data_IF_255270313385
#
_entry.id   IF_255270313385
#
_cell.length_a   1.000
_cell.length_b   1.000
_cell.length_c   1.000
_cell.angle_alpha   90.00
_cell.angle_beta   90.00
_cell.angle_gamma   90.00
#
_symmetry.space_group_name_H-M   'P 1'
#
loop_
_entity.id
_entity.type
_entity.pdbx_description
1 polymer ?
#
# COMPACT_ATOMS: atom_id res chain seq x y z
N UNK A 1 1.39 7.94 -17.70
CA UNK A 1 1.68 6.76 -16.74
C UNK A 1 3.34 6.61 -16.46
N UNK A 2 3.12 5.29 -15.40
CA UNK A 2 4.29 5.95 -14.78
C UNK A 2 5.47 4.75 -15.88
N UNK A 3 5.32 3.99 -16.43
CA UNK A 3 6.55 3.39 -17.47
C UNK A 3 7.05 4.51 -17.95
N UNK A 4 5.87 5.77 -18.26
CA UNK A 4 7.04 6.83 -18.95
C UNK A 4 7.86 7.62 -18.30
N UNK A 5 7.22 8.06 -17.32
CA UNK A 5 7.52 8.91 -15.72
C UNK A 5 8.65 8.92 -15.19
N UNK A 6 8.53 7.29 -14.68
CA UNK A 6 9.78 6.46 -14.19
C UNK A 6 9.66 4.91 -14.67
N UNK A 7 10.59 4.92 -15.67
CA UNK A 7 10.82 3.39 -16.56
C UNK A 7 11.45 2.59 -15.61
N UNK A 8 12.63 3.02 -14.79
CA UNK A 8 13.36 2.83 -13.93
C UNK A 8 12.58 2.00 -12.67
N UNK A 9 11.65 2.22 -12.20
CA UNK A 9 11.00 1.93 -11.39
C UNK A 9 10.38 0.15 -12.03
N UNK A 10 10.06 0.34 -13.20
CA UNK A 10 9.49 -1.00 -13.31
C UNK A 10 8.35 -1.90 -12.78
N UNK A 11 7.20 -0.95 -12.12
CA UNK A 11 6.16 -1.67 -11.55
C UNK A 11 5.36 -2.42 -12.76
N UNK A 12 4.64 -3.22 -12.36
CA UNK A 12 4.02 -4.25 -13.20
C UNK A 12 2.36 -3.53 -13.12
N UNK A 13 1.80 -3.96 -14.04
CA UNK A 13 0.16 -3.50 -13.66
C UNK A 13 -0.28 -4.87 -12.52
N UNK A 14 0.08 -5.92 -12.89
CA UNK A 14 -0.26 -7.31 -12.15
C UNK A 14 -0.06 -6.48 -10.67
N UNK A 15 0.88 -6.23 -10.11
CA UNK A 15 1.43 -5.67 -8.78
C UNK A 15 0.02 -4.33 -8.17
N UNK A 16 -0.16 -3.71 -8.77
CA UNK A 16 -0.96 -2.63 -8.68
C UNK A 16 -2.89 -3.07 -8.73
N UNK A 17 -3.06 -4.04 -9.27
CA UNK A 17 -4.10 -5.05 -9.35
C UNK A 17 -4.42 -5.77 -8.58
N UNK A 18 -2.92 -6.67 -7.83
CA UNK A 18 -3.16 -7.43 -6.79
C UNK A 18 -3.35 -6.24 -5.62
N UNK A 19 -2.74 -5.34 -5.35
CA UNK A 19 -3.13 -4.37 -3.98
C UNK A 19 -4.63 -3.80 -4.11
N UNK A 20 -5.33 -3.49 -5.83
CA UNK A 20 -6.49 -3.38 -6.06
C UNK A 20 -7.75 -4.40 -5.51
N UNK A 21 -7.36 -5.64 -5.79
CA UNK A 21 -8.57 -6.90 -5.33
C UNK A 21 -8.06 -6.68 -3.74
N UNK A 22 -6.87 -6.48 -2.80
CA UNK A 22 -7.05 -6.62 -1.19
C UNK A 22 -7.57 -5.77 -0.92
N UNK A 23 -7.06 -4.08 -1.24
CA UNK A 23 -7.80 -2.73 -0.82
C UNK A 23 -9.46 -3.19 -0.51
N UNK A 24 -9.92 -2.97 -1.81
CA UNK A 24 -11.39 -2.91 -2.49
C UNK A 24 -11.98 -4.15 -3.36
N UNK A 25 -11.12 -5.21 -3.54
CA UNK A 25 -11.96 -6.32 -4.01
C UNK A 25 -12.05 -5.45 -5.58
N UNK A 26 -11.25 -5.05 -5.81
CA UNK A 26 -11.25 -3.83 -7.21
C UNK A 26 -11.77 -3.18 -8.10
N UNK A 27 -12.25 -2.02 -6.73
CA UNK A 27 -13.53 -1.10 -6.42
C UNK A 27 -14.78 -1.94 -6.45
N UNK A 28 -15.28 -3.06 -5.51
CA UNK A 28 -16.13 -3.63 -5.52
C UNK A 28 -16.89 -4.30 -6.15
N UNK A 29 -15.99 -4.58 -7.18
CA UNK A 29 -15.84 -5.66 -8.61
C UNK A 29 -15.61 -5.01 -9.76
N UNK A 30 -15.07 -3.49 -9.86
CA UNK A 30 -15.63 -2.98 -10.95
C UNK A 30 -16.45 -2.15 -11.21
N UNK A 31 -17.61 -2.07 -9.62
CA UNK A 31 -18.21 -0.83 -10.01
C UNK A 31 -17.81 0.67 -10.06
N UNK A 32 -17.34 0.99 -11.09
CA UNK A 32 -17.39 2.40 -11.39
C UNK A 32 -18.33 2.68 -12.70
N UNK A 33 -18.25 4.26 -12.72
CA UNK A 33 -18.75 4.83 -13.96
C UNK A 33 -17.77 4.79 -15.35
N UNK A 34 -18.23 5.07 -16.19
CA UNK A 34 -17.58 5.03 -17.51
C UNK A 34 -16.72 6.13 -17.40
N UNK A 35 -16.38 6.98 -16.53
CA UNK A 35 -14.64 7.58 -16.27
C UNK A 35 -13.91 7.22 -15.49
N UNK A 36 -14.02 6.08 -14.67
CA UNK A 36 -13.48 4.98 -13.57
C UNK A 36 -13.83 5.51 -12.61
N UNK A 37 -14.64 6.68 -11.94
CA UNK A 37 -14.87 6.83 -10.73
C UNK A 37 -16.22 5.40 -10.16
N UNK A 38 -15.83 5.03 -8.92
CA UNK A 38 -16.37 4.26 -7.87
C UNK A 38 -17.77 4.79 -7.88
N UNK A 39 -18.90 3.90 -8.35
CA UNK A 39 -20.49 4.34 -7.94
C UNK A 39 -20.82 4.38 -6.94
N UNK A 40 -20.83 3.17 -5.72
CA UNK A 40 -20.43 3.86 -4.30
C UNK A 40 -19.33 4.06 -3.88
N UNK A 41 -18.82 5.53 -3.49
CA UNK A 41 -17.97 5.94 -2.61
C UNK A 41 -17.42 4.80 -2.15
N UNK A 42 -16.09 4.20 -1.90
CA UNK A 42 -15.29 3.37 -1.17
C UNK A 42 -14.79 3.90 -0.23
N UNK A 43 -15.03 4.41 1.17
CA UNK A 43 -14.36 4.60 2.53
C UNK A 43 -13.61 3.20 3.32
N UNK A 44 -12.69 3.14 3.89
CA UNK A 44 -11.91 2.36 4.43
C UNK A 44 -12.71 2.36 6.16
N UNK A 45 -11.92 1.59 7.32
CA UNK A 45 -12.51 2.06 8.63
C UNK A 45 -12.34 3.46 8.92
N UNK A 46 -12.66 3.83 10.20
CA UNK A 46 -12.38 5.24 10.83
C UNK A 46 -10.90 5.03 11.30
N UNK A 47 -10.07 6.15 11.12
CA UNK A 47 -8.90 6.21 11.22
C UNK A 47 -9.06 6.88 12.94
N UNK A 48 -9.36 6.31 13.75
CA UNK A 48 -9.54 6.64 15.05
C UNK A 48 -9.19 6.10 16.35
N UNK A 49 -8.06 4.54 15.54
CA UNK A 49 -7.36 4.09 17.06
C UNK A 49 -7.89 2.77 17.20
N UNK A 50 -9.21 2.81 16.69
CA UNK A 50 -10.50 1.20 17.71
C UNK A 50 -9.65 -0.06 16.42
N UNK A 51 -8.45 0.24 15.15
CA UNK A 51 -8.16 -0.77 15.03
C UNK A 51 -6.75 -0.94 15.09
N UNK A 52 -5.92 -1.69 15.42
CA UNK A 52 -4.90 -1.94 16.22
C UNK A 52 -3.70 -1.91 15.12
N UNK A 53 -3.26 -0.48 15.34
CA UNK A 53 -2.14 0.29 14.42
C UNK A 53 -2.80 1.12 13.27
N UNK A 54 -4.04 1.57 13.25
CA UNK A 54 -3.85 2.61 12.17
C UNK A 54 -3.80 4.10 12.94
N UNK A 55 -3.42 4.52 11.87
CA UNK A 55 -3.41 5.87 12.11
C UNK A 55 -4.28 6.60 13.34
N UNK A 56 -4.67 7.53 13.92
CA UNK A 56 -5.42 8.22 14.51
C UNK A 56 -5.29 9.62 13.75
N UNK A 57 -6.43 10.10 12.90
CA UNK A 57 -6.42 11.18 12.05
C UNK A 57 -8.09 11.65 12.46
N UNK A 58 -7.85 13.04 12.94
CA UNK A 58 -9.02 13.81 13.14
C UNK A 58 -9.27 14.39 12.01
N UNK A 59 -10.23 14.52 11.67
CA UNK A 59 -10.97 14.59 10.36
C UNK A 59 -11.32 16.12 10.94
N UNK A 60 -12.44 16.31 11.60
CA UNK A 60 -13.01 17.81 12.11
C UNK A 60 -13.71 17.56 13.49
N UNK A 61 -13.72 18.77 14.25
CA UNK A 61 -14.25 19.02 15.22
C UNK A 61 -15.42 19.78 15.17
N UNK A 62 -16.73 19.10 15.52
CA UNK A 62 -17.50 20.40 15.49
C UNK A 62 -18.45 20.36 16.66
N UNK A 63 -18.83 21.31 17.08
CA UNK A 63 -19.36 21.37 18.86
C UNK A 63 -19.45 20.02 19.74
N UNK A 64 -18.29 19.81 19.90
CA UNK A 64 -17.39 19.03 20.91
C UNK A 64 -17.30 17.82 20.27
N UNK A 65 -17.89 17.40 19.13
CA UNK A 65 -17.83 16.29 18.51
C UNK A 65 -17.04 16.29 17.49
N UNK A 66 -15.87 14.97 18.10
CA UNK A 66 -14.57 14.87 16.53
C UNK A 66 -14.92 13.74 15.93
N UNK A 67 -14.76 13.93 14.38
CA UNK A 67 -15.39 12.96 13.47
C UNK A 67 -13.66 12.81 13.16
N UNK A 68 -13.59 11.25 12.48
CA UNK A 68 -11.77 10.64 12.24
C UNK A 68 -11.78 10.82 10.66
N UNK A 69 -11.33 10.77 10.12
CA UNK A 69 -10.78 10.54 8.63
C UNK A 69 -11.10 8.75 8.24
N UNK A 70 -10.64 9.00 7.30
CA UNK A 70 -11.02 6.90 6.65
C UNK A 70 -10.11 7.21 5.39
N UNK A 71 -10.00 5.84 5.41
CA UNK A 71 -9.02 5.46 4.10
C UNK A 71 -10.19 5.87 2.63
N UNK A 72 -9.41 6.04 1.97
CA UNK A 72 -10.34 6.65 0.31
C UNK A 72 -9.99 6.06 -0.66
N UNK A 73 -11.20 5.61 -2.03
CA UNK A 73 -10.96 5.02 -2.42
C UNK A 73 -10.44 3.65 -3.01
N UNK A 74 -10.33 3.05 -4.38
CA UNK A 74 -10.13 1.83 -4.67
C UNK A 74 -8.86 1.19 -4.27
N UNK A 75 -7.92 2.33 -4.20
CA UNK A 75 -6.65 1.66 -3.73
C UNK A 75 -6.40 2.19 -2.00
N UNK A 76 -7.48 2.72 -1.03
CA UNK A 76 -7.82 2.97 0.06
C UNK A 76 -6.46 3.73 0.92
N UNK A 77 -6.60 5.03 -0.18
CA UNK A 77 -5.28 6.48 0.78
C UNK A 77 -6.07 6.60 1.72
N UNK A 78 -4.99 6.95 2.68
CA UNK A 78 -4.82 7.83 3.67
C UNK A 78 -5.44 9.15 2.77
N UNK A 79 -5.20 10.33 3.92
CA UNK A 79 -5.25 11.78 3.89
C UNK A 79 -3.69 12.20 3.13
N UNK A 80 -2.87 11.91 4.44
CA UNK A 80 -1.26 12.26 3.67
C UNK A 80 -0.94 11.34 2.95
N UNK A 81 -1.15 10.26 2.72
CA UNK A 81 -0.47 10.22 1.49
C UNK A 81 -0.90 10.28 0.30
N UNK A 82 -2.62 10.71 0.07
CA UNK A 82 -2.82 11.49 -0.85
C UNK A 82 -2.25 12.17 -1.17
N UNK A 83 -2.31 13.31 0.06
CA UNK A 83 -2.08 14.41 -0.24
C UNK A 83 -0.37 14.35 -1.15
N UNK A 84 -0.03 13.46 -0.56
CA UNK A 84 1.66 13.58 -1.40
C UNK A 84 1.52 13.04 -2.65
N UNK A 85 0.55 11.92 -3.02
CA UNK A 85 1.29 11.02 -4.27
C UNK A 85 0.21 11.13 -5.28
N UNK A 86 -1.08 11.99 -5.14
CA UNK A 86 -1.82 11.82 -6.19
C UNK A 86 -1.23 12.98 -7.39
N UNK A 87 -1.86 12.98 -8.56
CA UNK A 87 -1.79 13.65 -9.47
C UNK A 87 -3.06 14.73 -9.61
N UNK A 88 -2.83 15.76 -10.04
CA UNK A 88 -3.97 16.88 -10.33
C UNK A 88 -3.57 16.78 -11.92
N UNK A 89 -2.61 16.33 -12.84
CA UNK A 89 -2.89 15.83 -14.11
C UNK A 89 -3.13 17.34 -14.58
N UNK A 90 -4.54 17.33 -15.50
CA UNK A 90 -5.47 18.46 -15.85
C UNK A 90 -6.87 17.93 -15.23
N UNK A 91 -7.17 17.62 -14.55
CA UNK A 91 -8.10 17.63 -13.70
C UNK A 91 -8.12 17.47 -12.27
N UNK A 92 -8.96 17.93 -11.31
CA UNK A 92 -8.32 17.23 -9.62
C UNK A 92 -8.31 16.03 -10.09
N UNK A 93 -7.21 15.87 -8.90
CA UNK A 93 -7.05 14.39 -8.43
C UNK A 93 -8.87 14.05 -7.27
N UNK A 94 -9.04 12.69 -7.53
CA UNK A 94 -10.57 12.35 -6.99
C UNK A 94 -9.73 11.19 -6.83
N UNK A 95 -9.83 10.29 -4.90
CA UNK A 95 -9.42 9.25 -4.62
C UNK A 95 -10.72 7.88 -5.36
N UNK A 96 -11.70 8.48 -5.26
CA UNK A 96 -12.53 7.92 -5.54
C UNK A 96 -12.58 7.39 -7.49
N UNK A 97 -11.72 7.92 -8.05
CA UNK A 97 -11.38 7.68 -9.21
C UNK A 97 -10.43 6.40 -9.25
N UNK A 98 -10.54 5.26 -9.74
CA UNK A 98 -9.74 4.44 -10.09
C UNK A 98 -8.58 4.30 -10.80
N UNK A 99 -8.37 5.46 -11.65
CA UNK A 99 -7.09 6.26 -12.90
C UNK A 99 -6.56 6.74 -11.76
N UNK A 100 -6.52 7.42 -11.18
CA UNK A 100 -6.22 8.29 -10.02
C UNK A 100 -5.37 7.83 -9.23
N UNK A 101 -6.08 6.52 -8.43
CA UNK A 101 -5.84 6.66 -7.85
C UNK A 101 -5.05 5.44 -7.58
N UNK A 102 -5.29 4.47 -8.86
CA UNK A 102 -4.30 3.38 -9.34
C UNK A 102 -2.70 4.12 -9.56
N UNK A 103 -2.55 5.38 -10.30
CA UNK A 103 -1.55 6.16 -10.36
C UNK A 103 -1.02 6.68 -9.23
N UNK A 104 -1.64 7.21 -8.31
CA UNK A 104 -0.87 7.77 -7.20
C UNK A 104 -0.21 6.56 -6.09
N UNK A 105 -1.34 5.19 -6.42
CA UNK A 105 -0.61 3.96 -6.23
C UNK A 105 0.60 3.50 -6.38
N UNK A 106 1.18 3.90 -7.65
CA UNK A 106 2.21 3.52 -8.58
C UNK A 106 3.44 4.64 -8.19
N UNK A 107 2.69 5.61 -8.02
CA UNK A 107 3.71 6.71 -7.78
C UNK A 107 4.39 6.45 -6.38
N UNK A 108 3.58 6.03 -5.02
CA UNK A 108 3.90 5.50 -4.02
C UNK A 108 4.65 4.04 -3.81
N UNK A 109 4.65 3.30 -4.62
CA UNK A 109 5.24 2.00 -4.52
C UNK A 109 6.84 2.69 -5.15
N UNK A 110 7.12 3.30 -6.22
CA UNK A 110 8.24 3.70 -6.81
C UNK A 110 8.92 4.90 -6.51
N UNK A 111 8.20 5.52 -5.05
CA UNK A 111 9.27 6.41 -4.39
C UNK A 111 10.31 5.76 -3.94
N UNK A 112 11.01 6.74 -3.58
CA UNK A 112 12.43 6.59 -2.50
C UNK A 112 13.62 5.76 -4.15
N UNK A 113 13.46 5.82 -5.13
CA UNK A 113 14.14 5.29 -6.36
C UNK A 113 14.24 3.95 -6.43
N UNK A 114 12.96 3.00 -5.86
CA UNK A 114 13.22 1.86 -5.93
C UNK A 114 12.56 1.10 -7.54
N UNK A 115 13.60 -0.15 -7.35
CA UNK A 115 12.98 -1.01 -8.86
C UNK A 115 12.44 -2.04 -7.95
N UNK A 116 11.65 -2.25 -8.68
CA UNK A 116 10.06 -3.13 -8.76
C UNK A 116 10.40 -4.37 -8.90
N UNK A 117 11.19 -4.66 -10.43
CA UNK A 117 11.90 -5.79 -10.96
C UNK A 117 12.61 -6.63 -9.56
N UNK A 118 13.48 -5.48 -8.60
CA UNK A 118 13.99 -6.49 -7.64
C UNK A 118 13.06 -7.02 -6.52
N UNK A 119 12.89 -8.24 -5.92
CA UNK A 119 12.15 -8.85 -5.10
C UNK A 119 12.44 -8.18 -3.71
N UNK A 120 13.47 -8.18 -3.35
CA UNK A 120 13.40 -7.38 -2.00
C UNK A 120 13.09 -5.97 -1.85
N UNK A 121 12.80 -5.15 -2.73
CA UNK A 121 12.63 -3.90 -3.07
C UNK A 121 11.21 -3.73 -3.61
N UNK A 122 10.53 -4.82 -4.03
CA UNK A 122 9.57 -4.89 -4.09
C UNK A 122 8.77 -5.70 -2.86
N UNK A 123 8.97 -6.09 -2.31
CA UNK A 123 8.58 -6.48 -0.39
C UNK A 123 8.44 -4.91 0.60
N UNK A 124 9.87 -4.53 0.45
CA UNK A 124 9.64 -3.22 0.77
C UNK A 124 9.02 -2.40 0.43
N UNK A 125 8.60 -2.17 -1.02
CA UNK A 125 7.67 -1.18 -1.09
C UNK A 125 6.03 -1.53 -0.65
N UNK A 126 5.67 -2.77 -0.67
CA UNK A 126 4.69 -3.32 -0.51
C UNK A 126 4.70 -3.22 1.03
N UNK A 127 5.81 -3.68 2.03
CA UNK A 127 5.58 -3.59 3.44
C UNK A 127 5.35 -2.04 3.78
N UNK A 128 6.01 -1.06 2.99
CA UNK A 128 5.49 0.69 2.87
C UNK A 128 4.17 0.93 2.98
N UNK A 129 3.66 0.26 1.61
CA UNK A 129 2.33 0.39 1.45
C UNK A 129 1.31 -0.09 2.73
N UNK A 130 1.82 -1.15 3.13
CA UNK A 130 1.04 -2.14 4.45
C UNK A 130 2.04 -2.52 5.31
N UNK A 131 2.28 -2.42 6.21
CA UNK A 131 3.53 -3.10 7.37
C UNK A 131 3.00 -4.59 7.69
N UNK A 132 2.81 -4.95 7.16
CA UNK A 132 1.88 -7.01 7.27
C UNK A 132 2.46 -7.95 6.29
N UNK A 133 3.60 -8.77 6.89
CA UNK A 133 4.06 -9.97 6.14
C UNK A 133 3.02 -10.53 5.32
N UNK A 134 1.57 -11.10 6.24
CA UNK A 134 0.42 -12.04 5.61
C UNK A 134 -0.28 -10.38 4.52
N UNK A 135 -0.32 -9.43 4.55
CA UNK A 135 -0.87 -8.43 3.70
C UNK A 135 0.45 -8.80 2.31
N UNK A 136 1.54 -8.46 2.37
CA UNK A 136 2.80 -8.70 1.57
C UNK A 136 2.63 -9.86 0.82
N UNK A 137 2.67 -10.85 1.26
CA UNK A 137 1.93 -12.46 1.04
C UNK A 137 1.41 -12.43 -0.19
N UNK A 138 0.04 -12.04 0.15
CA UNK A 138 -1.23 -12.15 -0.38
C UNK A 138 -1.39 -11.37 -1.82
N UNK A 139 -0.32 -9.93 -1.57
CA UNK A 139 -0.18 -9.15 -2.83
C UNK A 139 0.67 -9.86 -4.05
N UNK A 140 2.19 -10.65 -3.49
CA UNK A 140 3.05 -11.19 -4.34
C UNK A 140 2.46 -12.50 -4.77
N UNK A 141 1.09 -13.09 -3.93
CA UNK A 141 0.44 -14.59 -4.67
C UNK A 141 -0.20 -13.86 -5.75
N UNK A 142 -1.37 -12.80 -5.25
CA UNK A 142 -2.01 -12.28 -6.59
C UNK A 142 -1.25 -11.54 -7.78
N UNK A 143 -0.62 -10.59 -7.58
CA UNK A 143 0.66 -10.53 -8.48
C UNK A 143 1.14 -11.23 -9.18
N UNK A 144 1.60 -12.57 -8.52
CA UNK A 144 2.01 -13.98 -9.58
C UNK A 144 0.59 -14.26 -10.60
N UNK A 145 -0.30 -14.47 -9.74
CA UNK A 145 -1.51 -15.06 -10.59
C UNK A 145 -2.04 -14.57 -11.52
N UNK A 146 -1.83 -12.77 -11.53
CA UNK A 146 -2.35 -12.43 -12.56
C UNK A 146 -1.53 -12.25 -13.63
N UNK A 147 0.00 -12.40 -13.57
CA UNK A 147 0.93 -12.10 -14.36
C UNK A 147 0.60 -13.90 -15.39
N UNK A 148 0.15 -14.69 -14.49
CA UNK A 148 0.69 -16.29 -15.30
C UNK A 148 -0.72 -16.88 -15.66
N UNK A 149 -1.76 -16.40 -14.69
CA UNK A 149 -3.03 -16.97 -14.91
C UNK A 149 -3.30 -18.11 -13.92
N UNK A 150 -2.64 -18.28 -13.07
CA UNK A 150 -2.48 -19.17 -11.66
C UNK A 150 -3.09 -18.91 -10.36
N UNK A 151 -4.35 -19.68 -10.12
CA UNK A 151 -4.67 -18.61 -8.94
C UNK A 151 -3.75 -19.50 -8.02
N UNK A 152 -3.34 -18.75 -6.69
CA UNK A 152 -2.93 -19.00 -5.74
C UNK A 152 -3.61 -20.07 -4.92
N UNK A 153 -3.29 -21.17 -4.63
CA UNK A 153 -3.92 -22.21 -3.65
C UNK A 153 -3.25 -22.17 -2.36
N UNK A 154 -4.27 -22.31 -0.75
CA UNK A 154 -3.17 -21.96 0.33
C UNK A 154 -2.39 -20.92 0.82
N UNK A 155 -3.08 -19.98 0.72
CA UNK A 155 -2.88 -18.51 0.67
C UNK A 155 -3.00 -18.25 2.60
N UNK A 156 -2.69 -18.40 3.23
CA UNK A 156 -3.10 -18.32 4.88
C UNK A 156 -4.08 -17.23 5.37
N UNK A 157 -4.92 -18.36 5.57
CA UNK A 157 -6.75 -17.32 5.85
C UNK A 157 -5.95 -15.48 6.86
N UNK A 158 -6.87 -14.69 5.97
CA UNK A 158 -6.49 -13.37 6.05
C UNK A 158 -7.39 -13.34 7.38
N UNK A 159 -6.29 -13.61 8.41
CA UNK A 159 -7.24 -13.57 10.03
C UNK A 159 -6.40 -12.01 10.52
N UNK A 160 -7.48 -11.19 9.74
CA UNK A 160 -7.19 -9.95 10.10
C UNK A 160 -8.01 -9.23 9.56
N UNK A 161 -9.08 -8.48 10.09
CA UNK A 161 -9.81 -7.00 9.24
C UNK A 161 -8.56 -6.63 9.11
N UNK A 162 -8.67 -5.81 7.98
CA UNK A 162 -7.46 -5.31 7.11
C UNK A 162 -6.72 -4.59 8.16
N UNK A 163 -5.30 -5.22 7.71
CA UNK A 163 -4.55 -5.07 8.72
C UNK A 163 -3.73 -3.71 8.73
N UNK A 164 -3.95 -3.19 9.74
CA UNK A 164 -3.63 -1.43 9.99
C UNK A 164 -2.36 -1.55 9.44
N UNK A 165 -2.46 -0.07 8.94
CA UNK A 165 -1.02 0.32 7.97
C UNK A 165 0.16 0.61 9.65
N UNK A 166 1.12 -0.22 9.87
CA UNK A 166 1.75 0.18 10.72
C UNK A 166 2.42 0.98 11.11
N UNK A 167 2.81 1.04 12.76
CA UNK A 167 3.06 2.59 13.38
C UNK A 167 4.42 3.28 12.82
N UNK A 168 5.46 2.46 11.96
CA UNK A 168 6.81 3.14 12.03
C UNK A 168 6.57 4.50 11.11
N UNK A 169 5.11 5.20 11.06
CA UNK A 169 4.89 6.69 10.71
C UNK A 169 5.06 7.83 12.05
N UNK A 170 5.04 7.17 13.40
CA UNK A 170 5.00 7.64 14.42
C UNK A 170 5.90 8.55 15.23
N UNK A 171 7.28 8.16 14.50
CA UNK A 171 8.61 8.21 14.89
C UNK A 171 8.49 9.95 14.37
N UNK A 172 8.40 9.83 12.85
CA UNK A 172 8.53 11.19 12.04
C UNK A 172 7.42 12.01 11.38
N UNK A 173 7.63 13.16 11.38
CA UNK A 173 6.19 13.85 11.24
C UNK A 173 6.17 13.79 9.26
N UNK A 174 6.93 13.20 8.65
CA UNK A 174 7.47 13.63 7.46
C UNK A 174 7.41 12.25 6.33
N UNK A 175 6.66 11.20 6.78
CA UNK A 175 6.92 10.58 5.95
C UNK A 175 8.10 9.16 5.95
N UNK A 176 7.47 7.94 5.29
CA UNK A 176 9.00 7.30 5.20
C UNK A 176 9.30 7.47 4.01
N UNK A 177 10.05 8.98 4.17
CA UNK A 177 11.23 9.37 2.72
C UNK A 177 12.43 8.94 3.28
N UNK A 178 13.24 9.25 2.91
CA UNK A 178 14.95 8.71 1.79
C UNK A 178 16.17 8.85 2.75
N UNK A 179 15.78 8.09 4.22
CA UNK A 179 16.87 8.52 5.27
C UNK A 179 16.80 7.68 6.67
N UNK A 180 16.38 5.81 5.93
CA UNK A 180 16.51 5.30 7.44
C UNK A 180 17.57 4.40 6.53
N UNK A 181 18.17 4.14 7.44
CA UNK A 181 18.82 2.90 7.66
C UNK A 181 18.46 1.52 7.58
N UNK A 182 18.12 1.10 6.52
CA UNK A 182 17.57 -0.21 6.19
C UNK A 182 18.89 -1.41 5.98
N UNK A 183 18.48 -2.28 6.76
CA UNK A 183 19.40 -3.46 6.71
C UNK A 183 19.41 -3.84 5.29
N UNK A 184 20.14 -4.99 4.53
CA UNK A 184 20.26 -5.60 3.64
C UNK A 184 19.37 -6.47 3.42
N UNK A 185 18.43 -6.56 4.58
CA UNK A 185 17.02 -7.77 4.32
C UNK A 185 15.70 -6.33 4.44
N UNK A 186 15.81 -4.80 4.27
CA UNK A 186 14.93 -3.69 4.49
C UNK A 186 14.48 -3.72 5.85
N UNK A 187 14.84 -4.33 7.12
CA UNK A 187 14.23 -4.48 8.75
C UNK A 187 14.96 -3.24 8.86
N UNK A 188 14.41 -2.98 9.63
CA UNK A 188 14.67 -1.97 11.07
C UNK A 188 16.05 -2.45 12.03
N UNK A 189 17.02 -1.74 12.16
CA UNK A 189 18.13 -1.94 13.05
C UNK A 189 18.00 -2.85 13.93
N UNK A 190 16.87 -2.19 14.74
CA UNK A 190 16.62 -2.61 16.13
C UNK A 190 15.51 -4.07 16.36
N UNK A 191 15.48 -4.21 14.69
CA UNK A 191 14.40 -5.39 15.33
C UNK A 191 14.85 -6.39 15.51
N UNK A 192 14.61 -7.61 16.44
CA UNK A 192 15.20 -8.55 16.68
C UNK A 192 15.46 -9.87 15.67
N UNK A 193 14.72 -9.32 14.85
CA UNK A 193 15.42 -10.33 13.31
C UNK A 193 16.16 -9.96 12.41
N UNK A 194 16.60 -8.53 12.74
CA UNK A 194 17.88 -8.14 12.07
C UNK A 194 19.15 -8.55 13.25
N UNK A 195 19.10 -9.24 14.31
CA UNK A 195 20.24 -9.58 14.96
C UNK A 195 20.08 -11.01 14.60
N UNK A 196 19.66 -12.16 13.62
CA UNK A 196 20.05 -13.29 13.38
C UNK A 196 20.96 -13.90 12.81
N UNK A 197 21.92 -14.88 13.01
CA UNK A 197 23.09 -15.03 12.44
C UNK A 197 22.77 -15.70 11.01
N UNK A 198 23.40 -15.50 10.16
CA UNK A 198 23.08 -16.10 8.59
C UNK A 198 23.24 -17.82 9.39
N UNK A 199 22.17 -18.45 8.93
CA UNK A 199 22.29 -19.96 9.09
C UNK A 199 23.13 -20.27 7.91
N UNK A 200 24.59 -20.83 7.45
CA UNK A 200 25.17 -21.47 7.02
C UNK A 200 24.48 -22.60 6.49
N UNK A 201 24.19 -22.78 5.66
CA UNK A 201 23.73 -23.96 5.00
C UNK A 201 25.11 -24.37 4.11
N UNK A 202 26.02 -25.02 4.41
CA UNK A 202 27.33 -25.15 3.97
C UNK A 202 26.65 -26.82 3.37
N UNK A 203 27.47 -26.00 2.01
CA UNK A 203 27.59 -26.93 0.73
C UNK A 203 27.67 -29.28 1.56
N UNK A 204 26.34 -29.63 0.67
CA UNK A 204 26.96 -31.02 0.01
C UNK A 204 26.55 -31.21 -1.94
#
# INVERSE_FOLDING_TARGET
MMAASDPGCGIGWNLLAAIGRIESMHANGGATDARGTAVPPIYGPALDGTLAGNEVIVESTVGGRVTYARAMGPMQFLPGTWARYSSDGDRVADPQNLYDSTLAAARYLCSNGLNLRDQQQTLSAILRYNNSMPYAQYVLGWSTAYATGVVPVDLPAPTGSVSPLGDTHLEKPGGIGPGLPLNIYGLPSTDPMAKAPLIDFGSH
#
